data_IF_916377614189
#
_entry.id   IF_916377614189
#
_cell.length_a   1.000
_cell.length_b   1.000
_cell.length_c   1.000
_cell.angle_alpha   90.00
_cell.angle_beta   90.00
_cell.angle_gamma   90.00
#
_symmetry.space_group_name_H-M   'P 1'
#
loop_
_entity.id
_entity.type
_entity.pdbx_description
1 polymer ?
#
# COMPACT_ATOMS: atom_id res chain seq x y z
N UNK A 1 14.65 -87.44 -13.57
CA UNK A 1 13.90 -88.43 -12.96
C UNK A 1 12.33 -88.72 -13.02
N UNK A 2 11.04 -87.88 -12.90
CA UNK A 2 9.87 -88.11 -13.37
C UNK A 2 9.40 -89.17 -14.15
N UNK A 3 10.05 -88.59 -15.83
CA UNK A 3 10.15 -89.10 -16.99
C UNK A 3 10.85 -90.38 -16.79
N UNK A 4 11.94 -90.85 -15.95
CA UNK A 4 12.34 -91.96 -16.29
C UNK A 4 11.20 -93.10 -15.24
N UNK A 5 10.69 -92.50 -14.34
CA UNK A 5 9.79 -93.09 -13.60
C UNK A 5 8.49 -93.98 -14.14
N UNK A 6 8.20 -92.87 -15.16
CA UNK A 6 6.81 -92.75 -15.71
C UNK A 6 7.55 -93.72 -16.89
N UNK A 7 8.54 -94.01 -17.93
CA UNK A 7 8.73 -95.15 -18.81
C UNK A 7 9.43 -96.15 -17.98
N UNK A 8 9.49 -96.58 -16.71
CA UNK A 8 9.73 -97.79 -16.10
C UNK A 8 9.12 -98.98 -16.58
N UNK A 9 9.71 -100.25 -16.55
CA UNK A 9 8.51 -101.01 -17.01
C UNK A 9 8.36 -101.54 -15.95
N UNK A 10 6.97 -102.45 -16.26
CA UNK A 10 6.09 -102.57 -14.79
C UNK A 10 6.15 -103.98 -14.47
N UNK A 11 6.56 -104.72 -13.70
CA UNK A 11 6.35 -105.95 -12.82
C UNK A 11 5.29 -106.59 -12.58
N UNK A 12 4.86 -108.29 -13.14
CA UNK A 12 3.99 -108.71 -13.17
C UNK A 12 3.31 -109.03 -11.80
N UNK A 13 2.04 -108.98 -11.03
CA UNK A 13 1.46 -109.14 -10.05
C UNK A 13 2.11 -107.87 -8.76
N UNK A 14 2.39 -106.96 -9.41
CA UNK A 14 3.10 -106.03 -8.42
C UNK A 14 3.07 -104.87 -8.89
N UNK A 15 2.69 -103.85 -7.77
CA UNK A 15 2.70 -102.45 -7.91
C UNK A 15 3.83 -101.56 -8.04
N UNK A 16 5.31 -102.42 -7.92
CA UNK A 16 6.68 -101.95 -8.54
C UNK A 16 6.94 -102.32 -9.53
N UNK A 17 7.85 -101.19 -9.91
CA UNK A 17 8.43 -100.78 -11.90
C UNK A 17 9.72 -101.25 -11.96
N UNK A 18 10.49 -101.47 -12.57
CA UNK A 18 11.83 -101.79 -12.69
C UNK A 18 12.67 -100.46 -13.44
N UNK A 19 13.47 -99.89 -12.41
CA UNK A 19 13.78 -98.33 -13.26
C UNK A 19 15.96 -99.01 -13.09
N UNK A 20 16.82 -98.44 -13.93
CA UNK A 20 17.81 -99.02 -13.41
C UNK A 20 18.41 -97.93 -12.78
N UNK A 21 19.29 -98.88 -11.83
CA UNK A 21 19.82 -98.09 -10.49
C UNK A 21 20.69 -97.08 -10.81
N UNK A 22 21.77 -97.91 -11.90
CA UNK A 22 23.05 -96.37 -12.28
C UNK A 22 22.50 -94.76 -12.93
N UNK A 23 21.17 -94.88 -13.77
CA UNK A 23 21.36 -93.83 -14.00
C UNK A 23 20.04 -93.08 -13.03
N UNK A 24 19.62 -93.61 -12.27
CA UNK A 24 18.92 -92.91 -11.32
C UNK A 24 19.90 -92.07 -10.03
N UNK A 25 20.70 -93.41 -9.71
CA UNK A 25 21.90 -92.84 -8.72
C UNK A 25 22.67 -91.33 -9.59
N UNK A 26 22.97 -91.55 -10.67
CA UNK A 26 24.13 -90.52 -11.83
C UNK A 26 22.56 -88.98 -11.77
N UNK A 27 21.18 -89.36 -11.78
CA UNK A 27 20.27 -87.86 -11.87
C UNK A 27 20.32 -87.38 -10.33
N UNK A 28 20.15 -88.57 -9.34
CA UNK A 28 20.33 -88.20 -7.86
C UNK A 28 21.46 -87.37 -7.64
N UNK A 29 22.76 -87.52 -7.94
CA UNK A 29 23.90 -87.03 -7.46
C UNK A 29 24.21 -85.85 -8.35
N UNK A 30 23.55 -85.70 -9.73
CA UNK A 30 23.64 -84.56 -10.67
C UNK A 30 22.87 -83.43 -9.77
N UNK A 31 21.22 -83.57 -9.11
CA UNK A 31 20.67 -83.01 -8.82
C UNK A 31 21.10 -82.79 -7.14
N UNK A 32 21.69 -83.65 -6.51
CA UNK A 32 22.52 -83.40 -5.53
C UNK A 32 24.09 -82.15 -5.51
N UNK A 33 24.21 -82.30 -6.80
CA UNK A 33 25.25 -81.76 -7.24
C UNK A 33 25.20 -79.67 -7.54
N UNK A 34 23.96 -79.62 -7.49
CA UNK A 34 23.58 -78.71 -8.22
C UNK A 34 22.78 -77.79 -7.46
N UNK A 35 22.33 -78.41 -6.78
CA UNK A 35 20.98 -78.00 -5.57
C UNK A 35 22.03 -76.76 -4.48
N UNK A 36 23.46 -77.08 -3.98
CA UNK A 36 23.87 -76.03 -3.12
C UNK A 36 24.60 -74.74 -3.84
N UNK A 37 24.50 -74.74 -5.73
CA UNK A 37 24.68 -73.50 -6.12
C UNK A 37 23.47 -72.46 -6.03
N UNK A 38 22.21 -73.45 -6.79
CA UNK A 38 20.89 -72.18 -6.70
C UNK A 38 20.45 -72.20 -5.43
N UNK A 39 20.81 -72.83 -4.22
CA UNK A 39 20.42 -72.32 -3.07
C UNK A 39 21.53 -71.05 -2.31
N UNK A 40 22.56 -71.08 -2.43
CA UNK A 40 23.41 -70.09 -2.74
C UNK A 40 23.17 -68.85 -3.82
N UNK A 41 22.78 -68.97 -4.61
CA UNK A 41 21.94 -67.93 -5.73
C UNK A 41 20.68 -67.45 -5.03
N UNK A 42 20.03 -67.98 -4.60
CA UNK A 42 18.36 -67.71 -3.49
C UNK A 42 18.72 -66.87 -2.92
N UNK A 43 19.70 -67.51 -1.92
CA UNK A 43 20.29 -66.71 -0.61
C UNK A 43 20.85 -65.39 -0.95
N UNK A 44 21.47 -65.40 -2.26
CA UNK A 44 22.55 -64.08 -2.55
C UNK A 44 21.28 -62.93 -2.87
N UNK A 45 20.10 -63.47 -4.03
CA UNK A 45 19.24 -62.88 -4.38
C UNK A 45 18.61 -62.25 -3.32
N UNK A 46 17.85 -62.56 -2.25
CA UNK A 46 17.15 -62.46 -1.00
C UNK A 46 17.75 -61.45 -0.09
N UNK A 47 19.44 -61.46 -0.16
CA UNK A 47 20.16 -60.74 0.80
C UNK A 47 20.16 -59.28 -0.06
N UNK A 48 20.75 -59.46 -1.67
CA UNK A 48 20.48 -58.38 -2.34
C UNK A 48 19.07 -57.84 -2.28
N UNK A 49 17.82 -58.45 -2.61
CA UNK A 49 16.26 -57.35 -2.17
C UNK A 49 16.49 -56.53 -1.16
N UNK A 50 17.02 -57.56 -0.11
CA UNK A 50 17.25 -56.73 1.65
C UNK A 50 17.58 -55.65 1.80
N UNK A 51 18.56 -55.32 0.74
CA UNK A 51 19.77 -54.49 0.78
C UNK A 51 19.07 -53.08 -0.31
N UNK A 52 18.10 -53.79 -1.29
CA UNK A 52 17.82 -52.81 -2.04
C UNK A 52 16.61 -51.95 -1.31
N UNK A 53 15.45 -53.43 -1.01
CA UNK A 53 14.76 -52.56 0.11
C UNK A 53 15.13 -51.47 1.31
N UNK A 54 16.40 -52.08 1.95
CA UNK A 54 16.38 -50.65 2.77
C UNK A 54 17.26 -49.16 2.16
N UNK A 55 17.96 -49.38 1.11
CA UNK A 55 18.30 -48.18 0.49
C UNK A 55 16.70 -47.29 -0.10
N UNK A 56 16.40 -47.78 -0.85
CA UNK A 56 14.83 -47.47 -0.91
C UNK A 56 13.89 -46.71 -0.16
N UNK A 57 13.73 -47.55 1.40
CA UNK A 57 13.18 -47.00 2.24
C UNK A 57 14.18 -45.61 2.64
N UNK A 58 15.33 -45.80 2.85
CA UNK A 58 16.60 -44.32 3.35
C UNK A 58 16.17 -43.67 2.42
N UNK A 59 16.26 -43.71 0.97
CA UNK A 59 16.23 -42.65 0.04
C UNK A 59 14.47 -42.14 0.47
N UNK A 60 13.41 -43.06 0.67
CA UNK A 60 12.14 -42.57 1.26
C UNK A 60 11.82 -41.47 2.00
N UNK A 61 12.83 -42.09 2.99
CA UNK A 61 13.23 -40.75 4.41
C UNK A 61 13.49 -39.51 3.99
N UNK A 62 14.60 -39.41 2.96
CA UNK A 62 15.53 -38.56 3.16
C UNK A 62 14.33 -37.65 2.16
N UNK A 63 13.70 -38.00 0.90
CA UNK A 63 12.76 -37.21 0.31
C UNK A 63 11.58 -36.62 1.22
N UNK A 64 10.84 -37.49 1.58
CA UNK A 64 9.87 -37.30 3.24
C UNK A 64 10.50 -36.08 3.53
N UNK A 65 11.93 -36.57 4.78
CA UNK A 65 12.43 -35.36 5.27
C UNK A 65 12.52 -33.43 4.35
N UNK A 66 12.89 -33.88 3.19
CA UNK A 66 13.10 -32.70 2.26
C UNK A 66 11.81 -32.33 2.12
N UNK A 67 10.69 -32.84 1.72
CA UNK A 67 9.61 -32.26 1.68
C UNK A 67 8.85 -31.73 2.47
N UNK A 68 8.96 -32.02 3.74
CA UNK A 68 8.57 -31.60 4.49
C UNK A 68 9.11 -30.04 5.42
N UNK A 69 10.47 -30.01 4.79
CA UNK A 69 10.98 -28.60 5.68
C UNK A 69 11.02 -27.85 4.21
N UNK A 70 10.65 -28.55 3.15
CA UNK A 70 10.10 -27.56 2.46
C UNK A 70 8.93 -26.90 2.27
N UNK A 71 7.57 -28.08 2.67
CA UNK A 71 6.33 -27.38 3.25
C UNK A 71 6.75 -26.00 4.54
N UNK A 72 7.11 -26.86 5.27
CA UNK A 72 7.56 -25.52 6.69
C UNK A 72 7.90 -24.32 6.46
N UNK A 73 9.19 -24.05 5.17
CA UNK A 73 9.12 -23.06 5.05
C UNK A 73 8.33 -22.11 3.88
N UNK A 74 7.78 -22.93 3.24
CA UNK A 74 6.83 -22.17 2.42
C UNK A 74 5.57 -21.59 2.84
N UNK A 75 4.89 -22.68 4.57
CA UNK A 75 4.23 -21.63 5.45
C UNK A 75 4.28 -20.45 6.48
N UNK A 76 5.73 -21.28 6.32
CA UNK A 76 6.82 -19.48 7.14
C UNK A 76 6.37 -18.46 6.31
N UNK A 77 6.89 -18.10 4.59
CA UNK A 77 6.76 -17.72 3.90
C UNK A 77 5.08 -16.66 3.70
N UNK A 78 4.42 -17.62 3.10
CA UNK A 78 3.29 -17.75 3.28
C UNK A 78 2.37 -16.40 4.53
N UNK A 79 3.12 -16.80 5.75
CA UNK A 79 2.40 -16.37 7.19
C UNK A 79 3.34 -14.96 7.20
N UNK A 80 4.39 -15.01 6.82
CA UNK A 80 4.91 -13.53 6.79
C UNK A 80 4.11 -11.86 5.66
N UNK A 81 4.14 -13.16 5.01
CA UNK A 81 3.27 -12.11 3.52
C UNK A 81 2.63 -11.75 4.06
N UNK A 82 1.17 -12.81 4.53
CA UNK A 82 -0.13 -11.94 4.85
C UNK A 82 -0.06 -11.29 6.18
N UNK A 83 0.93 -10.83 7.09
CA UNK A 83 1.15 -10.11 7.85
C UNK A 83 1.59 -9.06 7.60
N UNK A 84 3.14 -9.15 6.36
CA UNK A 84 3.23 -7.65 5.89
C UNK A 84 2.05 -6.98 4.82
N UNK A 85 1.27 -7.85 4.57
CA UNK A 85 -0.11 -7.16 3.72
C UNK A 85 -0.99 -6.50 4.81
N UNK A 86 -1.22 -7.17 5.91
CA UNK A 86 -2.23 -6.76 7.28
C UNK A 86 -1.11 -5.42 7.55
N UNK A 87 -0.50 -5.37 7.84
CA UNK A 87 0.67 -3.86 8.03
C UNK A 87 0.92 -2.93 6.84
N UNK A 88 1.00 -3.55 6.25
CA UNK A 88 0.41 -2.40 5.04
C UNK A 88 -0.52 -2.08 5.26
N UNK A 89 -2.00 -2.48 4.70
CA UNK A 89 -3.15 -1.63 5.10
C UNK A 89 -2.98 -1.22 5.61
N UNK A 90 -2.95 -1.53 7.45
CA UNK A 90 -2.62 -0.56 8.56
C UNK A 90 -2.32 0.55 8.46
N UNK A 91 -1.17 1.08 7.91
CA UNK A 91 -0.22 1.94 7.66
C UNK A 91 -0.66 2.64 6.70
N UNK A 92 -1.05 2.45 5.28
CA UNK A 92 -2.38 3.06 4.38
C UNK A 92 -3.44 3.93 4.90
N UNK A 93 -4.06 2.81 5.43
CA UNK A 93 -4.92 3.70 6.44
C UNK A 93 -4.82 4.69 7.61
N UNK A 94 -3.96 4.56 8.10
CA UNK A 94 -3.37 5.32 9.02
C UNK A 94 -2.94 6.68 8.38
N UNK A 95 -2.19 6.52 7.46
CA UNK A 95 -1.92 7.32 6.58
C UNK A 95 -2.96 8.14 5.49
N UNK A 96 -3.67 7.63 5.33
CA UNK A 96 -4.80 8.40 4.79
C UNK A 96 -5.73 9.47 5.74
N UNK A 97 -6.03 8.72 6.76
CA UNK A 97 -6.54 9.72 8.39
C UNK A 97 -5.54 10.40 8.60
N UNK A 98 -4.50 10.65 8.61
CA UNK A 98 -3.77 11.82 9.04
C UNK A 98 -3.76 12.63 7.92
N UNK A 99 -3.93 12.33 6.39
CA UNK A 99 -3.65 13.42 5.56
C UNK A 99 -4.65 13.93 5.48
N UNK A 100 -6.17 13.29 5.80
CA UNK A 100 -7.57 13.77 5.89
C UNK A 100 -7.36 14.90 7.29
N UNK A 101 -6.78 14.77 8.14
CA UNK A 101 -6.66 15.07 9.51
C UNK A 101 -5.94 16.68 9.38
N UNK A 102 -4.76 16.52 8.92
CA UNK A 102 -3.69 17.71 8.36
C UNK A 102 -4.42 18.07 7.01
N UNK A 103 -5.21 18.18 6.20
CA UNK A 103 -6.01 18.52 5.18
C UNK A 103 -7.07 19.79 5.90
N UNK A 104 -7.86 18.93 6.84
CA UNK A 104 -8.56 20.29 7.36
C UNK A 104 -8.24 20.90 8.66
N UNK A 105 -7.02 21.00 9.28
CA UNK A 105 -6.05 21.59 9.91
C UNK A 105 -5.90 22.63 9.05
N UNK A 106 -5.30 22.24 7.78
CA UNK A 106 -4.61 23.15 7.12
C UNK A 106 -5.91 24.45 6.45
N UNK A 107 -6.98 23.71 6.35
CA UNK A 107 -8.12 24.62 6.01
C UNK A 107 -8.80 24.92 7.07
N UNK A 108 -9.12 24.91 8.29
CA UNK A 108 -8.94 25.79 9.14
C UNK A 108 -8.14 26.55 9.25
N UNK A 109 -6.57 26.95 9.50
CA UNK A 109 -5.43 27.58 9.62
C UNK A 109 -5.75 28.56 8.33
N UNK A 110 -6.04 28.17 7.23
CA UNK A 110 -6.25 29.28 5.94
C UNK A 110 -7.74 30.07 6.51
N UNK A 111 -8.76 29.42 6.94
CA UNK A 111 -9.65 30.35 7.15
C UNK A 111 -9.61 31.34 8.10
N UNK A 112 -8.86 30.92 9.72
CA UNK A 112 -8.69 31.79 10.31
C UNK A 112 -7.80 32.99 9.86
N UNK A 113 -6.44 32.67 9.11
CA UNK A 113 -5.81 33.73 8.34
C UNK A 113 -6.54 34.37 7.25
N UNK A 114 -7.41 34.22 6.89
CA UNK A 114 -8.57 34.76 5.94
C UNK A 114 -9.28 36.01 6.38
N UNK A 115 -9.88 35.38 7.65
CA UNK A 115 -10.82 36.11 8.67
C UNK A 115 -10.11 37.33 9.53
N UNK A 116 -8.64 37.10 9.56
CA UNK A 116 -7.33 38.08 10.27
C UNK A 116 -7.65 39.50 9.22
N UNK A 117 -7.10 38.57 8.02
CA UNK A 117 -7.09 40.00 6.68
C UNK A 117 -7.96 41.03 6.49
N UNK A 118 -9.39 40.07 6.40
CA UNK A 118 -10.70 40.96 6.16
C UNK A 118 -10.73 41.78 7.23
N UNK A 119 -10.78 41.25 8.30
CA UNK A 119 -10.80 42.55 9.51
C UNK A 119 -9.42 43.43 9.52
N UNK A 120 -8.49 43.05 9.01
CA UNK A 120 -7.36 44.35 9.19
C UNK A 120 -7.36 45.18 7.59
N UNK A 121 -8.48 44.44 6.72
CA UNK A 121 -8.39 45.45 5.44
C UNK A 121 -9.92 46.29 5.44
N UNK A 122 -11.36 45.89 6.00
CA UNK A 122 -12.17 46.34 6.61
C UNK A 122 -11.55 47.53 7.37
N UNK A 123 -10.67 47.74 8.46
CA UNK A 123 -10.13 48.70 9.04
C UNK A 123 -9.21 49.66 8.34
N UNK A 124 -8.48 48.92 7.54
CA UNK A 124 -7.72 49.92 6.35
C UNK A 124 -8.96 50.44 5.81
N UNK A 125 -9.66 49.53 5.55
CA UNK A 125 -10.62 50.75 4.12
C UNK A 125 -11.48 51.76 5.21
N UNK A 126 -11.62 51.62 6.43
CA UNK A 126 -12.52 52.51 7.16
C UNK A 126 -11.38 53.34 7.60
N UNK A 127 -10.29 53.45 7.55
CA UNK A 127 -9.29 54.71 7.76
C UNK A 127 -8.80 55.21 6.71
N UNK A 128 -9.15 55.18 5.54
CA UNK A 128 -9.32 55.44 4.50
C UNK A 128 -10.28 56.50 3.84
N UNK A 129 -11.55 55.49 4.05
CA UNK A 129 -12.53 56.68 4.14
C UNK A 129 -12.94 57.96 5.12
N UNK A 130 -12.44 57.78 6.28
CA UNK A 130 -12.23 58.40 7.33
C UNK A 130 -10.90 59.79 6.92
N UNK A 131 -10.06 59.61 6.14
CA UNK A 131 -8.97 60.05 5.68
C UNK A 131 -9.45 61.01 4.93
N UNK A 132 -10.39 60.64 3.86
CA UNK A 132 -10.93 61.42 2.90
C UNK A 132 -12.07 62.07 3.10
N UNK A 133 -12.67 61.70 4.31
CA UNK A 133 -13.95 62.60 4.67
C UNK A 133 -13.53 63.99 5.35
N UNK A 134 -12.88 63.76 6.26
CA UNK A 134 -11.66 64.87 6.57
C UNK A 134 -10.54 65.89 5.91
N UNK A 135 -10.42 65.45 4.28
CA UNK A 135 -9.81 66.39 3.32
C UNK A 135 -11.35 66.66 3.09
N UNK A 136 -12.50 66.26 2.49
CA UNK A 136 -13.52 66.75 1.87
C UNK A 136 -14.05 68.10 2.81
N UNK A 137 -13.91 67.42 4.04
CA UNK A 137 -14.42 69.00 5.51
C UNK A 137 -13.70 69.69 5.27
N UNK A 138 -11.94 69.55 5.50
CA UNK A 138 -11.31 70.56 5.24
C UNK A 138 -11.20 71.24 3.99
N UNK A 139 -11.63 71.11 2.76
CA UNK A 139 -11.64 71.50 1.65
C UNK A 139 -12.99 72.36 1.49
N UNK A 140 -13.82 71.96 2.28
CA UNK A 140 -15.10 72.85 2.36
C UNK A 140 -14.99 73.87 3.25
N UNK A 141 -14.15 73.52 4.10
CA UNK A 141 -14.11 74.84 5.26
C UNK A 141 -13.21 76.00 4.41
N UNK A 142 -11.94 75.47 3.74
CA UNK A 142 -10.99 76.70 3.05
C UNK A 142 -12.03 77.49 1.18
N UNK A 143 -13.03 76.41 1.63
CA UNK A 143 -14.16 77.25 0.33
C UNK A 143 -14.82 78.14 1.14
N UNK A 144 -15.22 77.93 2.15
CA UNK A 144 -16.23 78.59 3.41
C UNK A 144 -15.22 80.17 3.61
N UNK A 145 -14.03 80.11 3.94
CA UNK A 145 -13.30 81.02 4.45
C UNK A 145 -13.04 81.80 3.07
N UNK A 146 -13.05 81.33 1.68
CA UNK A 146 -12.74 81.88 0.54
C UNK A 146 -13.77 83.00 0.31
N UNK A 147 -15.31 82.46 0.71
CA UNK A 147 -16.45 83.12 0.01
C UNK A 147 -16.53 83.98 1.21
N UNK A 148 -16.95 84.15 2.62
CA UNK A 148 -16.69 84.96 3.58
C UNK A 148 -15.42 85.79 3.71
N UNK A 149 -14.41 85.68 2.81
CA UNK A 149 -12.94 86.84 2.43
C UNK A 149 -13.47 87.71 1.37
N UNK A 150 -14.63 86.92 0.34
CA UNK A 150 -14.90 87.72 -0.79
C UNK A 150 -15.99 88.44 -0.19
N UNK A 151 -17.18 88.16 0.24
CA UNK A 151 -18.12 88.45 0.94
C UNK A 151 -17.67 89.74 1.70
N UNK A 152 -16.66 89.57 2.55
CA UNK A 152 -15.92 91.14 3.24
C UNK A 152 -15.56 91.95 2.23
N UNK A 153 -14.86 91.26 1.07
CA UNK A 153 -14.20 92.37 0.32
C UNK A 153 -15.36 93.03 -0.60
N UNK A 154 -16.65 92.68 -0.99
CA UNK A 154 -17.85 92.91 -1.29
C UNK A 154 -18.52 94.25 -0.26
N UNK A 155 -18.81 93.75 1.15
CA UNK A 155 -18.97 94.53 1.90
C UNK A 155 -18.21 95.79 1.91
N UNK A 156 -16.80 96.04 1.99
CA UNK A 156 -15.57 96.51 2.22
C UNK A 156 -15.82 97.61 0.79
N UNK A 157 -16.10 97.05 -0.19
CA UNK A 157 -16.46 97.82 -1.71
C UNK A 157 -17.50 98.30 -1.83
N UNK A 158 -18.62 98.14 -0.65
CA UNK A 158 -20.02 99.23 -0.84
C UNK A 158 -20.08 100.32 0.50
N UNK A 159 -19.40 101.20 0.23
CA UNK A 159 -19.77 102.43 1.08
C UNK A 159 -20.57 102.87 -0.34
N UNK A 160 -21.87 103.67 0.32
CA UNK A 160 -22.81 104.13 -0.41
C UNK A 160 -22.05 105.34 -0.33
N UNK A 161 -21.78 105.93 -1.91
CA UNK A 161 -21.53 107.18 -2.59
C UNK A 161 -22.70 107.98 -2.28
N UNK A 162 -23.06 108.72 -0.89
CA UNK A 162 -24.24 109.74 -1.11
C UNK A 162 -23.65 110.66 -2.11
N UNK A 163 -24.66 110.68 -3.35
CA UNK A 163 -24.58 111.21 -4.59
C UNK A 163 -24.92 113.25 -3.65
N UNK A 164 -24.42 113.18 -3.29
CA UNK A 164 -24.90 114.96 -2.88
C UNK A 164 -25.25 115.38 -4.77
N UNK A 165 -26.78 115.19 -5.01
CA UNK A 165 -27.19 115.70 -6.40
C UNK A 165 -27.82 116.90 -5.55
N UNK A 166 -27.31 118.28 -6.28
CA UNK A 166 -28.34 119.56 -6.57
C UNK A 166 -28.73 120.18 -5.58
N UNK A 167 -29.26 121.19 -5.38
CA UNK A 167 -29.98 122.74 -5.92
C UNK A 167 -29.31 123.91 -5.97
N UNK A 168 -29.33 124.30 -6.84
CA UNK A 168 -28.52 125.72 -6.78
C UNK A 168 -29.61 126.89 -7.24
N UNK A 169 -29.45 127.73 -6.96
CA UNK A 169 -29.99 129.34 -7.39
C UNK A 169 -31.18 129.84 -7.03
N UNK A 170 -31.47 130.79 -6.44
CA UNK A 170 -32.43 132.13 -6.47
C UNK A 170 -33.29 132.07 -5.03
N UNK A 171 -33.33 133.19 -4.43
CA UNK A 171 -33.35 134.50 -4.83
C UNK A 171 -33.99 135.54 -3.89
N UNK A 172 -32.90 136.82 -2.98
CA UNK A 172 -33.40 137.79 -2.71
C UNK A 172 -34.41 137.89 -1.14
N UNK A 173 -34.33 138.35 -0.35
CA UNK A 173 -33.41 140.04 -0.13
C UNK A 173 -33.82 139.84 0.93
N UNK A 174 -33.46 141.30 2.00
CA UNK A 174 -33.14 141.98 3.21
C UNK A 174 -33.90 141.35 4.66
#
# INVERSE_FOLDING_TARGET
MREMVAAARPMPLSSSSMINREDLLRMVDEALARLPDEMRAARWLLKEREEFLSKVRREGDEILELARGRAERLVQRTEVVKTAERRARQLVDAAREETLRMRRETEDYCDQKLAVFERLLASTKDAVSSGRRRLQETALDRERERLDSEAMTWEAGESPSRSVFFDQDLTDDQ
#
